data_IF_505786359798
#
_entry.id   IF_505786359798
#
_cell.length_a   1.000
_cell.length_b   1.000
_cell.length_c   1.000
_cell.angle_alpha   90.00
_cell.angle_beta   90.00
_cell.angle_gamma   90.00
#
_symmetry.space_group_name_H-M   'P 1'
#
loop_
_entity.id
_entity.type
_entity.pdbx_description
1 polymer ?
#
# COMPACT_ATOMS: atom_id res chain seq x y z
N UNK A 1 6.70 26.64 -1.39
CA UNK A 1 6.24 25.67 -2.46
C UNK A 1 6.37 25.77 -3.30
N UNK A 2 6.71 25.20 -4.63
CA UNK A 2 7.05 25.42 -5.51
C UNK A 2 5.83 24.69 -6.54
N UNK A 3 5.74 25.04 -7.71
CA UNK A 3 4.47 24.42 -8.76
C UNK A 3 3.92 23.12 -8.64
N UNK A 4 5.21 22.23 -8.50
CA UNK A 4 5.15 20.74 -9.19
C UNK A 4 4.43 19.89 -7.32
N UNK A 5 4.84 20.73 -6.35
CA UNK A 5 4.16 20.80 -4.83
C UNK A 5 2.82 21.09 -4.98
N UNK A 6 2.25 22.65 -5.17
CA UNK A 6 1.39 22.67 -5.56
C UNK A 6 -0.08 22.17 -5.97
N UNK A 7 0.61 21.46 -7.36
CA UNK A 7 -0.16 20.46 -8.61
C UNK A 7 -0.20 19.35 -7.67
N UNK A 8 0.54 18.32 -6.63
CA UNK A 8 0.03 17.68 -6.24
C UNK A 8 -0.81 17.42 -4.97
N UNK A 9 -0.72 18.74 -4.15
CA UNK A 9 -1.82 18.81 -3.31
C UNK A 9 -2.90 19.09 -3.67
N UNK A 10 -2.77 19.58 -4.96
CA UNK A 10 -4.08 20.41 -5.54
C UNK A 10 -4.94 18.53 -6.23
N UNK A 11 -4.20 17.75 -6.90
CA UNK A 11 -4.80 16.42 -6.81
C UNK A 11 -4.89 16.12 -5.54
N UNK A 12 -4.58 15.92 -4.54
CA UNK A 12 -4.68 15.31 -3.36
C UNK A 12 -5.89 15.78 -3.37
N UNK A 13 -6.45 17.11 -2.68
CA UNK A 13 -7.69 17.72 -2.65
C UNK A 13 -8.65 17.15 -3.67
N UNK A 14 -8.64 16.99 -4.81
CA UNK A 14 -9.69 16.92 -5.49
C UNK A 14 -10.11 15.13 -5.35
N UNK A 15 -8.77 14.42 -5.68
CA UNK A 15 -9.06 13.34 -4.86
C UNK A 15 -9.74 12.35 -3.50
N UNK A 16 -9.72 13.27 -2.76
CA UNK A 16 -9.80 13.14 -1.49
C UNK A 16 -11.68 13.59 -0.88
N UNK A 17 -12.03 15.05 -1.87
CA UNK A 17 -13.08 15.64 -2.07
C UNK A 17 -14.36 14.89 -3.17
N UNK A 18 -13.31 13.92 -3.92
CA UNK A 18 -14.34 13.36 -4.95
C UNK A 18 -14.28 14.85 -6.38
N UNK A 19 -13.82 15.64 -6.52
CA UNK A 19 -14.11 17.21 -6.94
C UNK A 19 -13.14 16.97 -8.87
N UNK A 20 -13.67 16.93 -9.31
CA UNK A 20 -12.94 16.77 -10.90
C UNK A 20 -11.59 18.39 -10.50
N UNK A 21 -10.45 17.61 -11.21
CA UNK A 21 -9.50 18.30 -11.16
C UNK A 21 -9.85 19.77 -11.51
N UNK A 22 -8.87 21.46 -11.71
CA UNK A 22 -8.98 21.94 -12.00
C UNK A 22 -7.97 21.66 -13.66
N UNK A 23 -8.78 21.61 -14.84
CA UNK A 23 -7.97 21.53 -15.87
C UNK A 23 -7.48 22.09 -16.62
N UNK A 24 -6.68 23.28 -15.48
CA UNK A 24 -5.56 23.93 -16.22
C UNK A 24 -4.61 23.98 -15.07
N UNK A 25 -4.15 22.55 -14.82
CA UNK A 25 -3.43 22.30 -14.08
C UNK A 25 -2.03 22.01 -14.79
N UNK A 26 -1.42 22.95 -14.43
CA UNK A 26 -0.03 22.91 -15.59
C UNK A 26 1.75 22.55 -14.54
N UNK A 27 2.18 22.31 -14.52
CA UNK A 27 3.15 21.37 -14.32
C UNK A 27 4.74 21.35 -15.05
N UNK A 28 5.68 20.99 -14.63
CA UNK A 28 7.04 20.45 -15.30
C UNK A 28 6.70 18.50 -15.07
N UNK A 29 5.86 17.85 -15.96
CA UNK A 29 5.12 17.17 -15.49
C UNK A 29 6.31 15.84 -14.96
N UNK A 30 7.68 15.92 -15.54
CA UNK A 30 8.67 14.96 -15.31
C UNK A 30 8.79 14.82 -13.90
N UNK A 31 8.92 16.11 -13.51
CA UNK A 31 9.38 16.88 -11.77
C UNK A 31 7.94 16.13 -11.19
N UNK A 32 7.04 16.14 -11.54
CA UNK A 32 5.68 16.09 -10.54
C UNK A 32 5.40 14.43 -10.78
N UNK A 33 6.02 13.92 -11.63
CA UNK A 33 5.77 12.59 -11.45
C UNK A 33 7.08 11.76 -10.39
N UNK A 34 8.51 12.56 -10.55
CA UNK A 34 9.32 12.02 -9.42
C UNK A 34 9.08 12.38 -8.06
N UNK A 35 8.37 13.85 -8.21
CA UNK A 35 7.72 13.65 -6.68
C UNK A 35 6.87 12.87 -5.68
N UNK A 36 6.02 12.47 -7.15
CA UNK A 36 4.82 11.73 -7.05
C UNK A 36 5.42 10.35 -6.62
N UNK A 37 6.39 9.69 -7.37
CA UNK A 37 6.74 8.30 -6.54
C UNK A 37 7.43 8.36 -5.56
N UNK A 38 8.40 9.70 -5.23
CA UNK A 38 9.31 9.74 -4.00
C UNK A 38 7.94 9.58 -3.02
N UNK A 39 6.68 9.86 -3.13
CA UNK A 39 5.67 10.09 -1.67
C UNK A 39 4.88 8.86 -2.03
N UNK A 40 4.84 7.97 -2.97
CA UNK A 40 4.03 6.53 -3.45
C UNK A 40 2.76 7.58 -3.23
N UNK A 41 2.50 8.44 -4.12
CA UNK A 41 1.31 8.99 -4.59
C UNK A 41 0.96 9.14 -6.20
N UNK A 42 1.85 8.45 -6.93
CA UNK A 42 1.92 8.76 -8.28
C UNK A 42 0.29 8.06 -8.62
N UNK A 43 0.25 7.13 -8.41
CA UNK A 43 -1.31 6.35 -8.39
C UNK A 43 -2.51 7.35 -8.31
N UNK A 44 -2.47 7.95 -7.07
CA UNK A 44 -3.56 8.91 -6.82
C UNK A 44 -3.34 10.09 -7.89
N UNK A 45 -2.55 10.55 -8.11
CA UNK A 45 -1.82 11.67 -8.82
C UNK A 45 -2.40 11.59 -9.90
N UNK A 46 -1.90 10.49 -10.94
CA UNK A 46 -2.43 9.88 -12.03
C UNK A 46 -3.95 9.97 -12.38
N UNK A 47 -4.99 9.55 -11.42
CA UNK A 47 -6.25 8.91 -11.46
C UNK A 47 -6.59 10.72 -11.58
N UNK A 48 -6.63 11.65 -11.44
CA UNK A 48 -6.63 13.19 -10.90
C UNK A 48 -6.34 13.72 -12.80
N UNK A 49 -5.18 13.53 -12.82
CA UNK A 49 -4.63 14.09 -14.56
C UNK A 49 -4.38 13.41 -15.52
N UNK A 50 -5.45 12.11 -15.27
CA UNK A 50 -5.00 11.42 -16.75
C UNK A 50 -5.41 12.24 -18.08
N UNK A 51 -6.58 13.18 -17.99
CA UNK A 51 -7.57 13.53 -18.98
C UNK A 51 -6.49 14.70 -19.79
N UNK A 52 -5.84 15.21 -18.78
CA UNK A 52 -5.10 16.64 -18.89
C UNK A 52 -4.17 16.39 -20.27
N UNK A 53 -4.27 17.61 -21.21
CA UNK A 53 -3.97 17.57 -22.31
C UNK A 53 -2.08 17.76 -22.40
N UNK A 54 -2.08 18.62 -22.42
CA UNK A 54 -0.44 18.93 -21.41
C UNK A 54 0.58 17.54 -21.07
N UNK A 55 0.16 16.63 -20.01
CA UNK A 55 0.61 15.58 -19.65
C UNK A 55 0.50 14.44 -20.77
N UNK A 56 -0.33 14.26 -21.74
CA UNK A 56 -0.18 13.64 -22.73
C UNK A 56 0.20 13.85 -23.76
N UNK A 57 0.75 15.19 -23.95
CA UNK A 57 2.05 15.26 -24.83
C UNK A 57 3.57 15.23 -24.12
N UNK A 58 3.34 14.96 -22.77
CA UNK A 58 4.80 14.23 -22.48
C UNK A 58 4.78 13.09 -21.82
N UNK A 59 5.09 12.20 -23.46
CA UNK A 59 4.65 10.60 -23.28
C UNK A 59 5.47 9.47 -22.44
N UNK A 60 6.36 10.60 -21.91
CA UNK A 60 7.45 10.10 -20.60
C UNK A 60 6.54 10.20 -19.58
N UNK A 61 6.17 11.24 -19.10
CA UNK A 61 5.26 11.21 -17.70
C UNK A 61 4.35 10.45 -17.80
N UNK A 62 3.71 10.51 -18.88
CA UNK A 62 2.47 10.00 -18.46
C UNK A 62 2.37 8.16 -18.89
N UNK A 63 3.70 7.80 -19.50
CA UNK A 63 3.35 6.31 -19.74
C UNK A 63 3.76 5.85 -18.41
N UNK A 64 5.10 6.39 -17.68
CA UNK A 64 5.51 6.43 -16.00
C UNK A 64 4.42 6.41 -14.87
N UNK A 65 3.37 7.76 -15.04
CA UNK A 65 2.59 7.24 -14.39
C UNK A 65 1.21 6.40 -14.73
N UNK A 66 1.37 6.09 -16.11
CA UNK A 66 -0.45 5.05 -16.30
C UNK A 66 0.83 3.49 -15.88
N UNK A 67 2.03 3.19 -15.80
CA UNK A 67 2.41 2.12 -15.25
C UNK A 67 2.30 1.95 -13.72
N UNK A 68 2.60 2.97 -12.93
CA UNK A 68 2.41 3.32 -11.77
C UNK A 68 1.36 3.21 -11.27
N UNK A 69 -0.08 3.37 -12.00
CA UNK A 69 -1.46 3.30 -11.48
C UNK A 69 -1.76 2.00 -11.88
N UNK A 70 -1.65 1.30 -12.69
CA UNK A 70 -1.76 -0.21 -12.90
C UNK A 70 -1.21 -0.95 -12.27
N UNK A 71 0.62 -0.82 -11.71
CA UNK A 71 0.52 -2.13 -10.93
C UNK A 71 0.29 -1.33 -9.42
N UNK A 72 0.47 -0.72 -8.89
CA UNK A 72 -1.24 -0.18 -7.43
C UNK A 72 -2.23 -1.21 -7.65
N UNK A 73 -3.01 -1.08 -8.66
CA UNK A 73 -4.24 -2.31 -8.93
C UNK A 73 -3.61 -3.36 -9.02
N UNK A 74 -2.46 -3.76 -9.64
CA UNK A 74 -2.07 -5.30 -9.62
C UNK A 74 -1.66 -6.07 -8.09
N UNK A 75 -1.00 -5.00 -7.42
CA UNK A 75 -0.35 -4.98 -6.26
C UNK A 75 -1.65 -4.83 -5.06
N UNK A 76 -2.24 -4.32 -5.49
CA UNK A 76 -3.71 -4.71 -4.42
C UNK A 76 -4.22 -5.78 -4.57
N UNK A 77 -4.83 -5.91 -5.93
CA UNK A 77 -5.48 -7.75 -6.13
C UNK A 77 -4.47 -9.01 -5.57
N UNK A 78 -3.47 -8.72 -5.09
CA UNK A 78 -2.69 -9.67 -4.84
C UNK A 78 -2.16 -9.40 -3.36
N UNK A 79 -2.14 -8.72 -3.37
CA UNK A 79 -2.26 -8.25 -1.36
C UNK A 79 -3.49 -8.87 -0.76
N UNK A 80 -4.58 -8.30 -1.63
CA UNK A 80 -6.47 -8.85 -0.64
C UNK A 80 -6.31 -10.49 -1.07
N UNK A 81 -5.59 -10.97 -1.99
CA UNK A 81 -5.69 -12.20 -2.34
C UNK A 81 -4.59 -13.10 -1.39
N UNK A 82 -3.86 -12.67 -0.48
CA UNK A 82 -2.52 -12.92 0.76
C UNK A 82 -3.28 -12.54 1.89
N UNK A 83 -4.24 -11.70 2.20
CA UNK A 83 -4.54 -11.32 2.66
C UNK A 83 -5.85 -12.45 3.16
N UNK A 84 -6.94 -12.68 2.42
CA UNK A 84 -8.22 -13.63 2.88
C UNK A 84 -6.92 -14.94 2.77
N UNK A 85 -6.06 -15.05 2.02
CA UNK A 85 -5.48 -16.82 2.43
C UNK A 85 -4.91 -16.49 3.90
N UNK A 86 -4.29 -15.53 4.07
CA UNK A 86 -4.10 -15.25 6.04
C UNK A 86 -5.15 -15.88 7.01
N UNK A 87 -5.98 -14.72 6.67
CA UNK A 87 -7.29 -15.03 7.72
C UNK A 87 -7.97 -15.74 7.67
N UNK A 88 -7.77 -16.80 6.25
CA UNK A 88 -8.72 -18.14 6.23
C UNK A 88 -7.53 -19.16 7.12
N UNK A 89 -6.42 -19.07 6.60
CA UNK A 89 -5.13 -20.08 7.69
C UNK A 89 -5.29 -20.03 9.41
N UNK A 90 -4.90 -18.72 9.55
CA UNK A 90 -5.87 -18.40 11.08
C UNK A 90 -6.54 -18.48 11.81
N UNK A 91 -8.20 -17.93 11.02
CA UNK A 91 -9.16 -18.39 11.35
C UNK A 91 -9.43 -20.20 11.60
N UNK A 92 -9.36 -21.08 10.41
CA UNK A 92 -9.33 -21.82 10.36
C UNK A 92 -8.56 -23.12 11.19
N UNK A 93 -7.13 -21.68 12.06
CA UNK A 93 -6.77 -23.09 13.14
C UNK A 93 -6.92 -22.51 14.44
N UNK A 94 -8.13 -21.42 14.72
CA UNK A 94 -8.86 -20.89 16.00
C UNK A 94 -7.38 -19.94 16.74
N UNK A 95 -6.17 -19.12 15.97
CA UNK A 95 -5.73 -18.40 15.75
C UNK A 95 -6.33 -16.73 15.87
N UNK A 96 -6.71 -16.50 17.01
CA UNK A 96 -7.62 -14.89 17.22
C UNK A 96 -6.44 -13.93 16.29
N UNK A 97 -6.99 -13.10 15.49
CA UNK A 97 -6.00 -12.27 14.96
C UNK A 97 -6.72 -10.81 14.23
N UNK A 98 -5.44 -10.15 14.07
CA UNK A 98 -6.43 -8.08 13.57
C UNK A 98 -5.19 -8.13 12.28
N UNK A 99 -5.43 -7.71 11.35
CA UNK A 99 -4.84 -6.92 10.32
C UNK A 99 -4.83 -5.60 10.53
N UNK A 100 -3.66 -4.92 11.04
CA UNK A 100 -3.84 -3.64 11.30
C UNK A 100 -3.11 -2.50 10.07
N UNK A 101 -2.74 -0.74 10.49
CA UNK A 101 -1.46 -0.21 9.48
C UNK A 101 -2.31 0.12 8.15
N UNK A 102 -1.73 -0.73 6.80
CA UNK A 102 -1.95 -0.58 5.61
C UNK A 102 -3.13 -1.15 5.44
N UNK A 103 -3.36 -2.33 5.68
CA UNK A 103 -4.41 -3.53 5.24
C UNK A 103 -6.24 -2.52 5.78
N UNK A 104 -6.21 -1.90 7.22
CA UNK A 104 -6.97 -1.26 7.29
C UNK A 104 -7.46 0.00 6.89
N UNK A 105 -6.02 1.22 6.92
CA UNK A 105 -6.51 2.35 6.20
C UNK A 105 -6.68 2.44 4.77
N UNK A 106 -6.26 1.02 4.00
CA UNK A 106 -6.83 1.43 2.53
C UNK A 106 -8.33 1.25 2.28
N UNK A 107 -9.39 0.90 3.22
CA UNK A 107 -10.71 0.83 3.16
C UNK A 107 -11.04 2.75 3.44
N UNK A 108 -10.32 3.45 3.85
CA UNK A 108 -11.07 4.85 4.13
C UNK A 108 -10.49 5.29 2.98
N UNK A 109 -10.07 4.98 1.94
CA UNK A 109 -9.38 5.85 0.63
C UNK A 109 -10.40 5.77 -0.46
N UNK A 110 -11.17 6.67 -1.31
CA UNK A 110 -11.84 7.02 -1.94
C UNK A 110 -11.89 5.87 -3.07
N UNK A 111 -10.59 5.11 -3.40
CA UNK A 111 -9.85 4.38 -4.36
C UNK A 111 -8.82 3.37 -3.54
N UNK A 112 -9.24 2.33 -2.96
CA UNK A 112 -8.53 1.46 -1.97
C UNK A 112 -6.84 0.82 -2.72
N UNK A 113 -7.48 0.63 -3.68
CA UNK A 113 -6.44 0.03 -4.60
C UNK A 113 -5.41 1.12 -5.19
N UNK A 114 -5.83 2.71 -5.09
CA UNK A 114 -4.61 3.56 -5.24
C UNK A 114 -3.53 3.74 -3.42
N UNK A 115 -3.74 3.21 -3.00
CA UNK A 115 -3.17 3.33 -1.88
C UNK A 115 -2.20 2.36 -1.90
N UNK A 116 -0.51 2.43 -2.00
CA UNK A 116 0.32 1.93 -1.82
C UNK A 116 0.70 1.28 -0.66
N UNK A 117 0.83 0.34 -0.74
CA UNK A 117 1.31 -0.53 0.89
C UNK A 117 2.65 -1.49 0.55
N UNK A 118 3.63 -1.69 1.28
CA UNK A 118 4.76 -2.59 1.51
C UNK A 118 4.24 -3.71 1.74
N UNK A 119 3.63 -3.64 2.67
CA UNK A 119 3.72 -4.99 3.75
C UNK A 119 2.21 -5.21 4.48
N UNK A 120 2.14 -6.66 4.56
CA UNK A 120 1.09 -6.89 5.30
C UNK A 120 1.38 -6.85 6.47
N UNK A 121 -0.12 -6.33 7.79
CA UNK A 121 0.45 -6.02 9.05
C UNK A 121 -0.07 -7.18 9.78
N UNK A 122 -0.57 -8.06 10.48
CA UNK A 122 -1.17 -8.70 11.16
C UNK A 122 -0.61 -8.96 13.06
N UNK A 123 -1.57 -8.97 13.36
CA UNK A 123 -1.23 -9.22 15.33
C UNK A 123 -1.90 -10.27 15.43
N UNK A 124 -1.21 -11.03 16.38
CA UNK A 124 -1.76 -12.02 17.11
C UNK A 124 -1.44 -12.14 18.39
N UNK A 125 -1.69 -13.38 19.55
CA UNK A 125 -1.33 -13.19 20.61
C UNK A 125 0.23 -13.69 20.50
N UNK A 126 0.77 -13.57 21.76
CA UNK A 126 2.32 -14.24 21.46
C UNK A 126 2.45 -15.51 22.02
N UNK A 127 0.71 -16.54 22.42
CA UNK A 127 1.09 -17.80 22.79
C UNK A 127 0.92 -18.45 21.62
N UNK A 128 0.30 -18.00 20.52
CA UNK A 128 0.04 -18.50 19.64
C UNK A 128 0.79 -18.67 18.14
N UNK A 129 1.72 -17.29 18.63
CA UNK A 129 2.97 -17.61 17.89
C UNK A 129 3.64 -18.78 17.40
N UNK A 130 4.45 -19.75 18.03
CA UNK A 130 4.43 -21.17 17.58
C UNK A 130 3.96 -21.63 16.67
N UNK A 131 2.32 -21.61 16.95
CA UNK A 131 1.47 -22.36 16.09
C UNK A 131 1.74 -21.79 14.75
N UNK A 132 1.17 -20.11 14.70
CA UNK A 132 0.99 -19.59 13.58
C UNK A 132 2.81 -19.69 12.55
N UNK A 133 3.77 -19.85 13.45
CA UNK A 133 5.03 -19.47 12.48
C UNK A 133 4.79 -21.20 11.89
N UNK A 134 4.17 -22.43 12.70
CA UNK A 134 4.73 -23.33 11.85
C UNK A 134 3.82 -23.51 10.47
N UNK A 135 2.56 -22.96 10.69
CA UNK A 135 1.16 -22.83 10.08
C UNK A 135 1.41 -22.32 8.60
N UNK A 136 2.26 -21.42 9.11
CA UNK A 136 2.69 -20.27 7.65
C UNK A 136 3.46 -21.23 6.70
N UNK A 137 4.92 -21.65 8.05
CA UNK A 137 5.50 -22.19 6.99
C UNK A 137 5.28 -23.86 6.28
N UNK A 138 4.38 -24.15 6.43
CA UNK A 138 3.65 -25.18 5.92
C UNK A 138 2.72 -24.79 4.68
N UNK A 139 2.47 -24.02 4.81
CA UNK A 139 1.50 -23.39 3.90
C UNK A 139 2.09 -22.62 2.47
N UNK A 140 3.88 -22.71 2.75
CA UNK A 140 4.58 -21.64 1.53
C UNK A 140 5.26 -20.36 1.99
N UNK A 141 4.98 -19.58 3.27
CA UNK A 141 5.57 -18.79 3.26
C UNK A 141 7.38 -19.09 3.70
N UNK A 142 8.10 -18.08 3.31
CA UNK A 142 9.65 -18.18 3.50
C UNK A 142 9.22 -17.77 4.75
N UNK A 143 10.06 -17.72 5.94
CA UNK A 143 10.60 -16.85 7.29
C UNK A 143 11.82 -16.36 6.64
N UNK A 144 11.63 -14.93 6.84
CA UNK A 144 12.90 -13.82 6.82
C UNK A 144 13.81 -13.53 8.11
N UNK A 145 12.64 -13.53 8.78
CA UNK A 145 13.61 -12.76 9.95
C UNK A 145 12.48 -13.20 11.10
N UNK A 146 13.22 -13.58 12.11
CA UNK A 146 12.37 -14.41 13.60
C UNK A 146 12.68 -13.48 14.55
N UNK A 147 12.96 -12.26 14.38
CA UNK A 147 13.40 -11.74 16.04
C UNK A 147 12.90 -10.58 16.79
N UNK A 148 12.72 -10.51 17.79
CA UNK A 148 11.90 -9.87 18.94
C UNK A 148 10.21 -9.84 18.26
N UNK A 149 9.55 -8.71 18.77
CA UNK A 149 7.98 -9.04 18.50
C UNK A 149 7.22 -9.20 17.18
N UNK A 150 8.35 -8.75 16.14
CA UNK A 150 7.71 -9.02 14.70
C UNK A 150 8.22 -10.09 14.05
N UNK A 151 7.46 -11.22 13.56
CA UNK A 151 8.39 -12.07 12.38
C UNK A 151 7.83 -12.16 10.89
N UNK A 152 8.87 -12.05 10.09
CA UNK A 152 8.64 -11.30 8.83
C UNK A 152 8.87 -12.77 8.10
N UNK A 153 7.85 -12.53 7.13
CA UNK A 153 7.73 -13.75 5.80
C UNK A 153 7.35 -13.11 4.71
N UNK A 154 8.05 -14.06 3.40
CA UNK A 154 7.62 -13.84 2.28
C UNK A 154 6.93 -14.74 1.79
N UNK A 155 5.64 -14.48 0.96
CA UNK A 155 5.52 -15.02 -0.36
C UNK A 155 4.99 -14.17 -1.41
N UNK A 156 4.92 -15.19 -2.78
CA UNK A 156 4.51 -14.30 -3.78
C UNK A 156 5.18 -13.00 -4.11
N UNK A 157 6.16 -12.11 -3.66
CA UNK A 157 6.78 -10.90 -3.66
C UNK A 157 6.13 -9.89 -2.41
N UNK A 158 5.11 -10.72 -1.73
CA UNK A 158 4.76 -9.81 -0.78
C UNK A 158 5.19 -9.83 0.39
N UNK A 159 5.37 -9.26 1.41
CA UNK A 159 5.94 -9.06 2.69
C UNK A 159 4.77 -9.36 4.01
N UNK A 160 5.02 -10.30 4.55
CA UNK A 160 3.65 -10.11 5.82
C UNK A 160 4.50 -10.30 6.98
N UNK A 161 4.08 -9.07 8.18
CA UNK A 161 4.53 -8.72 9.23
C UNK A 161 3.90 -9.45 10.28
N UNK A 162 4.06 -10.75 11.05
CA UNK A 162 3.51 -11.15 12.05
C UNK A 162 3.59 -10.40 13.39
N UNK A 163 3.34 -10.01 13.85
CA UNK A 163 2.96 -9.51 15.31
C UNK A 163 2.84 -9.55 15.99
N UNK A 164 3.40 -9.70 17.81
CA UNK A 164 2.54 -10.24 19.02
C UNK A 164 2.60 -8.89 19.89
N UNK A 165 2.57 -7.52 19.58
CA UNK A 165 3.13 -6.34 20.26
C UNK A 165 2.61 -5.54 19.08
N UNK A 166 1.43 -4.22 19.55
CA UNK A 166 1.31 -2.98 18.48
C UNK A 166 2.84 -1.81 18.83
N UNK A 167 2.89 -1.85 20.24
CA UNK A 167 4.32 -0.93 20.33
C UNK A 167 5.80 -1.77 21.25
N UNK A 168 6.22 -1.51 20.59
CA UNK A 168 7.68 -1.79 20.94
C UNK A 168 7.72 -1.65 22.47
N UNK A 169 7.20 -1.78 23.75
CA UNK A 169 7.49 -1.37 24.90
C UNK A 169 9.09 -0.55 25.34
N UNK A 170 8.81 0.23 26.12
CA UNK A 170 9.34 1.43 27.11
C UNK A 170 8.45 2.85 26.91
N UNK A 171 7.27 2.32 27.33
CA UNK A 171 6.72 3.57 27.88
C UNK A 171 7.22 3.87 28.56
N UNK A 172 8.44 4.78 29.22
CA UNK A 172 8.28 4.87 30.39
C UNK A 172 7.78 6.15 30.74
#
# INVERSE_FOLDING_TARGET
MNNEQNCMLACLRAYFNNEKPNTELTADWDKLYSLSMAHNLAPIVFSVIKDNYSLKENKTAYEGFKDAFYDAIVSYDMQKTLINEIDSLLTANEIEHIFFKGAQLKEYFPAPELRLMSDIDVLIRLDDRPKAKQLFVDNGFELTEDNGPVYNYRKNNLTLECHTKIVSGKVG
#
